data_IF_859618998342
#
_entry.id   IF_859618998342
#
_cell.length_a   1.000
_cell.length_b   1.000
_cell.length_c   1.000
_cell.angle_alpha   90.00
_cell.angle_beta   90.00
_cell.angle_gamma   90.00
#
_symmetry.space_group_name_H-M   'P 1'
#
loop_
_entity.id
_entity.type
_entity.pdbx_description
1 polymer ?
#
# COMPACT_ATOMS: atom_id res chain seq x y z
N UNK A 1 7.14 25.82 15.21
CA UNK A 1 6.41 27.48 15.01
C UNK A 1 5.45 27.44 15.14
N UNK A 2 4.79 28.39 15.49
CA UNK A 2 2.93 28.75 15.40
C UNK A 2 2.46 29.41 14.21
N UNK A 3 1.00 28.83 14.05
CA UNK A 3 0.74 29.23 12.59
C UNK A 3 0.13 30.31 12.68
N UNK A 4 0.42 31.86 11.71
CA UNK A 4 -0.31 32.95 11.77
C UNK A 4 -1.54 33.13 11.18
N UNK A 5 -2.77 32.82 12.42
CA UNK A 5 -4.00 32.89 12.37
C UNK A 5 -4.54 33.69 11.07
N UNK A 6 -4.37 35.03 11.01
CA UNK A 6 -4.47 36.30 10.38
C UNK A 6 -4.44 36.21 8.71
N UNK A 7 -2.93 35.78 8.50
CA UNK A 7 -2.08 35.08 7.31
C UNK A 7 -2.82 34.17 6.84
N UNK A 8 -3.31 33.20 7.38
CA UNK A 8 -4.05 32.41 6.92
C UNK A 8 -5.32 32.10 6.76
N UNK A 9 -6.20 33.48 7.12
CA UNK A 9 -7.18 33.61 6.59
C UNK A 9 -7.42 34.42 5.24
N UNK A 10 -6.40 35.28 5.18
CA UNK A 10 -6.05 36.36 4.15
C UNK A 10 -5.09 35.76 2.22
N UNK A 11 -4.49 34.98 2.69
CA UNK A 11 -3.77 34.08 1.85
C UNK A 11 -4.96 33.00 0.83
N UNK A 12 -4.30 32.50 0.11
CA UNK A 12 -5.03 31.58 -0.69
C UNK A 12 -3.56 30.63 0.19
N UNK A 13 -4.55 29.27 0.67
CA UNK A 13 -4.18 28.04 1.49
C UNK A 13 -2.94 27.27 0.15
N UNK A 14 -1.78 26.83 0.83
CA UNK A 14 -0.85 26.15 -0.39
C UNK A 14 -1.84 24.92 -0.61
N UNK A 15 -1.44 24.53 -1.77
CA UNK A 15 -1.57 23.14 -2.57
C UNK A 15 -1.00 22.27 -1.51
N UNK A 16 -1.99 20.97 -1.48
CA UNK A 16 -1.44 19.57 -0.65
C UNK A 16 -0.79 19.09 -1.87
N UNK A 17 0.79 18.77 -1.16
CA UNK A 17 1.64 17.84 -1.35
C UNK A 17 1.25 16.18 -1.52
N UNK A 18 0.88 15.59 -2.15
CA UNK A 18 0.57 13.65 -1.87
C UNK A 18 1.64 13.15 -2.34
N UNK A 19 1.81 11.69 -1.65
CA UNK A 19 2.72 10.83 -2.43
C UNK A 19 1.96 10.39 -3.53
N UNK A 20 0.75 9.72 -3.47
CA UNK A 20 0.20 9.31 -4.60
C UNK A 20 -1.67 9.66 -3.82
N UNK A 21 -2.78 9.66 -4.64
CA UNK A 21 -3.88 10.46 -4.30
C UNK A 21 -4.14 9.43 -3.02
N UNK A 22 -5.05 10.71 -1.76
CA UNK A 22 -5.12 10.47 -0.68
C UNK A 22 -3.73 10.14 0.23
N UNK A 23 -2.99 10.07 0.09
CA UNK A 23 -1.43 9.71 1.02
C UNK A 23 -1.19 10.99 0.91
N UNK A 24 -1.22 12.16 1.85
CA UNK A 24 -0.30 13.36 1.96
C UNK A 24 1.15 13.21 2.77
N UNK A 25 1.61 13.75 1.51
CA UNK A 25 3.13 13.90 1.83
C UNK A 25 3.73 15.01 3.64
N UNK A 26 4.58 14.00 4.45
CA UNK A 26 5.25 14.43 5.23
C UNK A 26 4.44 13.37 6.70
N UNK A 27 3.74 12.42 5.94
CA UNK A 27 2.54 12.02 7.41
C UNK A 27 3.25 10.53 7.30
N UNK A 28 2.34 9.76 8.29
CA UNK A 28 1.92 8.23 8.36
C UNK A 28 0.86 7.83 7.93
N UNK A 29 1.14 6.45 7.12
CA UNK A 29 0.51 6.17 6.26
C UNK A 29 0.62 4.39 7.06
N UNK A 30 -0.69 3.69 6.80
CA UNK A 30 -0.96 1.93 6.94
C UNK A 30 -1.14 1.56 5.52
N UNK A 31 -0.78 0.14 5.32
CA UNK A 31 -0.80 -0.66 4.33
C UNK A 31 -1.30 -2.22 4.94
N UNK A 32 -2.41 -2.47 4.99
CA UNK A 32 -3.04 -3.95 5.76
C UNK A 32 -3.24 -4.46 4.70
N UNK A 33 -3.60 -5.88 5.03
CA UNK A 33 -3.91 -7.43 4.51
C UNK A 33 -3.56 -8.10 5.13
N UNK A 34 -4.35 -9.45 4.66
CA UNK A 34 -3.51 -11.20 5.45
C UNK A 34 -2.34 -11.39 4.60
N UNK A 35 -1.42 -12.16 5.15
CA UNK A 35 -0.58 -12.56 5.22
C UNK A 35 -0.25 -13.25 3.50
N UNK A 36 0.48 -13.30 2.68
CA UNK A 36 0.36 -13.91 1.26
C UNK A 36 -0.37 -13.31 0.11
N UNK A 37 -1.48 -11.90 0.20
CA UNK A 37 -1.97 -11.85 -0.56
C UNK A 37 -1.28 -10.60 -1.34
N UNK A 38 0.26 -10.09 -1.30
CA UNK A 38 0.71 -9.46 -2.23
C UNK A 38 1.12 -7.91 -1.71
N UNK A 39 1.02 -7.73 -0.30
CA UNK A 39 1.41 -6.14 -0.27
C UNK A 39 2.76 -5.62 0.06
N UNK A 40 3.82 -6.59 0.07
CA UNK A 40 5.41 -6.23 -0.15
C UNK A 40 5.35 -6.17 -1.70
N UNK A 41 4.55 -6.90 -2.58
CA UNK A 41 4.99 -6.70 -4.28
C UNK A 41 4.48 -5.12 -4.29
N UNK A 42 2.87 -4.78 -4.00
CA UNK A 42 2.65 -3.67 -4.12
C UNK A 42 3.30 -2.98 -3.20
N UNK A 43 3.25 -2.58 -2.03
CA UNK A 43 4.62 -1.70 -1.56
C UNK A 43 5.60 -1.43 -2.42
N UNK A 44 6.63 -2.61 -2.77
CA UNK A 44 7.75 -2.14 -3.82
C UNK A 44 7.47 -1.65 -5.15
N UNK A 45 6.12 -1.74 -5.67
CA UNK A 45 6.00 -1.67 -7.25
C UNK A 45 5.53 0.35 -6.60
N UNK A 46 4.71 0.76 -5.71
CA UNK A 46 4.10 2.11 -5.14
C UNK A 46 5.62 2.48 -4.97
N UNK A 47 6.85 2.09 -4.23
CA UNK A 47 8.26 2.55 -3.77
C UNK A 47 9.18 2.93 -4.78
N UNK A 48 8.74 1.94 -6.21
CA UNK A 48 9.35 2.43 -7.45
C UNK A 48 9.03 3.25 -7.87
N UNK A 49 7.40 3.86 -8.25
CA UNK A 49 7.02 4.57 -8.58
C UNK A 49 7.13 5.91 -8.14
N UNK A 50 7.09 6.11 -6.53
CA UNK A 50 7.70 7.25 -6.30
C UNK A 50 9.41 7.77 -6.35
N UNK A 51 9.83 6.45 -6.69
CA UNK A 51 11.63 6.81 -6.85
C UNK A 51 12.17 6.83 -8.54
N UNK A 52 10.54 7.02 -9.44
CA UNK A 52 11.23 6.96 -10.95
C UNK A 52 10.55 8.22 -11.03
N UNK A 53 11.73 9.35 -11.34
CA UNK A 53 11.98 10.86 -11.46
C UNK A 53 11.49 11.03 -13.08
N UNK A 54 11.36 9.75 -13.81
CA UNK A 54 11.08 9.73 -15.29
C UNK A 54 9.66 8.82 -15.82
N UNK A 55 9.28 8.91 -16.93
CA UNK A 55 8.07 8.62 -17.41
C UNK A 55 8.48 6.74 -17.61
N UNK A 56 7.21 5.76 -16.92
CA UNK A 56 7.46 4.38 -17.13
C UNK A 56 7.77 3.63 -15.82
N UNK A 57 8.19 4.31 -15.06
CA UNK A 57 8.37 3.67 -13.36
C UNK A 57 6.31 3.43 -12.68
N UNK A 58 5.46 3.94 -13.35
CA UNK A 58 4.80 3.61 -12.50
C UNK A 58 3.63 2.20 -12.64
N UNK A 59 4.33 1.00 -12.49
CA UNK A 59 3.97 -0.17 -13.26
C UNK A 59 2.04 -0.63 -12.03
N UNK A 60 1.70 0.05 -10.93
CA UNK A 60 0.73 0.02 -10.43
C UNK A 60 -0.36 1.53 -10.59
N UNK A 61 0.56 2.16 -11.56
CA UNK A 61 -0.55 2.96 -12.25
C UNK A 61 -1.61 3.97 -10.84
N UNK A 62 -0.66 4.17 -10.03
CA UNK A 62 -0.88 5.29 -8.48
C UNK A 62 -0.90 6.53 -8.34
N UNK A 63 -0.34 6.88 -10.11
CA UNK A 63 0.12 8.45 -10.57
C UNK A 63 0.89 9.60 -9.49
N UNK A 64 1.98 9.24 -9.07
CA UNK A 64 2.51 10.25 -8.36
C UNK A 64 2.31 11.53 -8.88
N UNK A 65 2.47 12.67 -8.37
CA UNK A 65 2.61 13.64 -8.82
C UNK A 65 3.98 14.27 -8.73
N UNK A 66 4.80 13.51 -7.59
CA UNK A 66 5.97 13.93 -7.10
C UNK A 66 6.97 12.65 -6.84
N UNK A 67 8.20 12.56 -7.51
CA UNK A 67 8.92 11.65 -7.06
C UNK A 67 9.96 12.07 -5.92
N UNK A 68 10.97 11.14 -5.80
CA UNK A 68 12.09 11.56 -5.01
C UNK A 68 12.97 10.58 -4.07
N UNK A 69 13.36 10.10 -3.48
CA UNK A 69 14.68 9.37 -2.73
C UNK A 69 13.40 8.76 -1.83
N UNK A 70 13.74 7.35 -1.97
CA UNK A 70 12.47 6.24 -1.46
C UNK A 70 13.81 5.50 -0.57
N UNK A 71 13.47 5.13 0.81
CA UNK A 71 14.21 3.98 1.72
C UNK A 71 13.71 3.28 1.95
N UNK A 72 13.36 1.90 1.67
CA UNK A 72 12.63 0.60 1.77
C UNK A 72 13.30 -0.05 2.63
N UNK A 73 12.78 -0.45 3.78
CA UNK A 73 13.39 -1.73 4.60
C UNK A 73 12.04 -2.93 4.72
N UNK A 74 13.36 -4.00 4.38
CA UNK A 74 12.89 -5.04 4.17
C UNK A 74 13.16 -6.22 5.54
N UNK A 75 11.94 -6.02 6.62
CA UNK A 75 11.82 -7.14 7.43
C UNK A 75 11.79 -8.65 7.61
N UNK A 76 11.03 -8.99 6.64
CA UNK A 76 10.53 -10.42 6.55
C UNK A 76 11.55 -11.30 5.57
N UNK A 77 11.68 -10.59 4.27
CA UNK A 77 12.03 -11.18 3.43
C UNK A 77 13.50 -11.09 3.54
N UNK A 78 14.62 -12.75 3.01
CA UNK A 78 15.57 -12.44 2.87
C UNK A 78 16.17 -12.23 1.28
N UNK A 79 17.27 -11.20 1.52
CA UNK A 79 17.79 -10.75 -0.04
C UNK A 79 17.66 -11.63 -1.02
N UNK A 80 17.92 -13.08 -1.38
CA UNK A 80 17.36 -13.31 -2.70
C UNK A 80 16.11 -12.75 -3.18
N UNK A 81 14.77 -13.32 -2.05
CA UNK A 81 13.91 -12.90 -2.48
C UNK A 81 13.42 -11.81 -2.88
N UNK A 82 14.20 -10.53 -2.24
CA UNK A 82 13.86 -9.52 -2.64
C UNK A 82 14.82 -8.76 -3.99
N UNK A 83 15.95 -9.35 -4.39
CA UNK A 83 16.73 -9.53 -5.53
C UNK A 83 15.77 -10.43 -6.55
N UNK A 84 14.55 -11.30 -6.49
CA UNK A 84 14.02 -12.03 -7.34
C UNK A 84 12.60 -10.95 -7.83
N UNK A 85 11.79 -10.01 -6.75
CA UNK A 85 11.39 -8.97 -6.66
C UNK A 85 11.37 -8.04 -7.49
N UNK A 86 13.06 -7.60 -7.42
CA UNK A 86 13.09 -6.52 -8.00
C UNK A 86 13.47 -6.59 -9.82
N UNK A 87 13.93 -8.09 -10.05
CA UNK A 87 14.00 -8.48 -11.19
C UNK A 87 12.61 -8.45 -12.10
N UNK A 88 11.89 -9.32 -11.37
CA UNK A 88 10.75 -9.63 -11.82
C UNK A 88 9.74 -8.55 -12.45
N UNK A 89 9.74 -7.03 -11.05
CA UNK A 89 9.21 -5.92 -11.43
C UNK A 89 9.99 -5.30 -12.79
N UNK A 90 11.46 -5.71 -12.59
CA UNK A 90 12.08 -4.66 -13.67
C UNK A 90 11.74 -5.31 -14.66
N UNK A 91 11.16 -6.29 -15.16
CA UNK A 91 10.45 -6.80 -16.65
C UNK A 91 9.66 -5.63 -17.41
N UNK A 92 8.79 -5.16 -16.41
CA UNK A 92 8.27 -4.38 -17.03
C UNK A 92 8.50 -2.74 -17.05
N UNK A 93 9.58 -2.19 -17.08
CA UNK A 93 10.48 -1.07 -16.72
C UNK A 93 11.18 -0.83 -17.69
N UNK A 94 10.95 0.43 -18.70
CA UNK A 94 12.48 0.35 -19.35
C UNK A 94 13.28 0.66 -18.69
N UNK A 95 14.43 1.19 -19.75
CA UNK A 95 15.83 1.39 -19.40
C UNK A 95 15.99 2.44 -18.44
N UNK A 96 15.34 3.93 -18.65
CA UNK A 96 15.58 5.04 -18.25
C UNK A 96 14.79 4.68 -16.88
N UNK A 97 13.83 4.02 -16.62
CA UNK A 97 13.10 4.33 -15.50
C UNK A 97 13.96 3.56 -14.04
N UNK A 98 14.55 2.54 -14.97
CA UNK A 98 15.41 1.23 -14.30
C UNK A 98 16.73 1.81 -13.77
N UNK A 99 17.01 3.02 -13.99
CA UNK A 99 18.21 4.19 -13.95
C UNK A 99 17.85 4.99 -12.63
N UNK A 100 16.56 5.36 -13.38
CA UNK A 100 15.90 6.44 -12.43
C UNK A 100 15.34 5.68 -10.45
N UNK A 101 14.91 4.60 -10.98
CA UNK A 101 14.92 3.68 -9.42
C UNK A 101 15.94 3.62 -9.04
N UNK A 102 17.12 2.58 -9.15
CA UNK A 102 18.14 2.41 -8.95
C UNK A 102 19.04 3.82 -8.67
N UNK A 103 18.92 4.78 -9.25
CA UNK A 103 19.90 6.06 -8.17
C UNK A 103 18.77 6.86 -6.68
N UNK A 104 17.15 6.21 -6.71
CA UNK A 104 16.32 6.82 -5.98
C UNK A 104 16.25 5.89 -4.89
N UNK A 105 15.88 5.19 -4.80
CA UNK A 105 15.50 3.88 -4.32
C UNK A 105 16.82 2.84 -3.41
N UNK A 106 16.36 3.65 -2.31
CA UNK A 106 17.56 2.03 -1.21
C UNK A 106 16.72 1.16 -0.77
N UNK A 107 17.03 0.12 -1.24
CA UNK A 107 16.18 -1.64 -0.75
C UNK A 107 16.86 -2.38 0.50
N UNK A 108 16.79 -1.81 1.49
CA UNK A 108 17.75 -2.32 2.30
C UNK A 108 16.94 -3.58 3.39
N UNK A 109 17.24 -5.00 3.50
CA UNK A 109 16.75 -6.27 4.28
C UNK A 109 17.39 -6.06 5.64
N UNK A 110 16.53 -5.98 6.10
CA UNK A 110 16.88 -5.63 8.03
C UNK A 110 16.13 -7.04 8.38
N UNK A 111 15.68 -7.76 8.14
CA UNK A 111 15.44 -9.45 8.49
C UNK A 111 16.65 -9.93 9.18
N UNK A 112 16.46 -10.31 10.56
CA UNK A 112 17.91 -10.63 12.11
C UNK A 112 18.66 -9.56 12.21
N UNK A 113 18.09 -8.31 11.59
CA UNK A 113 19.07 -7.18 12.23
C UNK A 113 18.59 -6.52 13.77
N UNK A 114 17.47 -7.01 13.94
CA UNK A 114 16.82 -6.71 15.47
C UNK A 114 16.34 -5.09 15.62
N UNK A 115 15.93 -4.48 14.47
CA UNK A 115 16.13 -3.21 14.46
C UNK A 115 14.78 -2.75 15.49
N UNK A 116 14.64 -2.22 15.97
CA UNK A 116 14.08 -1.56 17.29
C UNK A 116 13.43 0.06 17.18
N UNK A 117 12.15 0.98 16.29
CA UNK A 117 12.17 2.55 16.84
C UNK A 117 11.85 3.23 17.54
N UNK A 118 11.73 2.19 18.73
CA UNK A 118 11.70 2.73 20.34
C UNK A 118 12.63 2.53 20.64
N UNK A 119 13.69 2.17 20.60
CA UNK A 119 15.05 2.12 20.69
C UNK A 119 15.12 3.84 20.03
N UNK A 120 16.26 4.34 21.30
CA UNK A 120 16.87 6.21 21.14
C UNK A 120 17.67 6.22 19.46
N UNK A 121 18.87 4.76 20.32
CA UNK A 121 20.06 5.33 19.03
C UNK A 121 19.76 4.54 17.87
N UNK A 122 18.33 3.31 17.66
CA UNK A 122 17.89 3.00 16.15
C UNK A 122 17.05 4.09 15.38
N UNK A 123 16.44 4.74 16.41
CA UNK A 123 15.53 5.41 15.71
C UNK A 123 16.30 6.64 15.40
N UNK A 124 17.32 7.17 16.11
CA UNK A 124 18.12 8.62 15.64
C UNK A 124 18.79 8.02 13.94
N UNK A 125 19.27 6.34 14.20
CA UNK A 125 19.81 5.83 12.96
C UNK A 125 18.91 5.98 11.65
N UNK A 126 17.77 5.64 11.95
CA UNK A 126 16.62 5.67 11.16
C UNK A 126 16.61 6.81 10.40
N UNK A 127 16.28 8.30 11.16
CA UNK A 127 15.91 8.71 10.85
C UNK A 127 17.18 10.00 10.19
N UNK A 128 18.69 9.57 10.43
CA UNK A 128 19.71 10.00 9.94
C UNK A 128 19.62 9.45 8.52
N UNK A 129 19.90 8.34 8.29
CA UNK A 129 19.57 7.67 7.22
C UNK A 129 18.51 7.84 6.15
N UNK A 130 17.57 8.27 6.79
CA UNK A 130 16.19 8.68 5.88
C UNK A 130 16.29 9.71 5.36
N UNK A 131 17.13 10.53 5.83
CA UNK A 131 17.10 12.35 5.89
C UNK A 131 17.11 12.54 4.53
N UNK A 132 16.04 13.28 3.90
CA UNK A 132 15.59 13.87 2.19
C UNK A 132 14.90 12.82 1.91
N UNK A 133 14.81 11.43 2.23
CA UNK A 133 13.93 10.92 1.59
C UNK A 133 12.43 11.41 1.62
N UNK A 134 11.82 11.25 0.14
CA UNK A 134 10.29 11.18 0.21
C UNK A 134 9.14 10.22 0.53
N UNK A 135 9.28 9.13 0.56
CA UNK A 135 8.79 7.93 1.54
C UNK A 135 10.00 7.02 2.13
N UNK A 136 9.74 6.56 3.38
CA UNK A 136 10.47 5.55 4.05
C UNK A 136 9.05 4.33 4.13
N UNK A 137 9.72 3.41 3.76
CA UNK A 137 8.85 2.00 3.67
C UNK A 137 9.16 1.31 4.58
N UNK A 138 8.27 0.61 5.31
CA UNK A 138 8.46 -0.59 6.67
C UNK A 138 8.00 -1.65 6.72
N UNK A 139 8.65 -2.77 5.65
CA UNK A 139 8.00 -4.04 5.20
C UNK A 139 8.31 -5.44 6.47
N UNK A 140 7.92 -5.71 7.50
CA UNK A 140 6.31 -5.03 8.28
C UNK A 140 6.48 -4.53 9.56
N UNK A 141 5.35 -3.78 9.87
CA UNK A 141 5.77 -2.87 10.95
C UNK A 141 5.95 -4.01 12.69
N UNK A 142 5.65 -5.29 12.85
CA UNK A 142 5.72 -5.95 13.62
C UNK A 142 7.41 -6.37 13.39
N UNK A 143 8.39 -5.98 12.55
CA UNK A 143 9.57 -6.43 12.77
C UNK A 143 10.75 -5.24 12.90
N UNK A 144 10.10 -4.03 13.49
CA UNK A 144 11.01 -2.73 13.77
C UNK A 144 10.31 -2.29 15.24
N UNK A 145 9.75 -3.00 15.79
CA UNK A 145 9.54 -2.76 17.45
C UNK A 145 9.24 -3.70 18.44
N UNK A 146 9.61 -3.77 19.91
CA UNK A 146 9.11 -4.68 20.68
C UNK A 146 7.75 -4.72 20.84
N UNK A 147 7.17 -4.00 20.98
CA UNK A 147 5.32 -3.16 21.64
C UNK A 147 4.40 -4.12 21.93
N UNK A 148 3.55 -4.39 22.62
CA UNK A 148 2.44 -4.95 22.21
C UNK A 148 1.33 -4.78 20.99
N UNK A 149 1.22 -5.00 20.03
CA UNK A 149 0.47 -4.73 18.61
C UNK A 149 -1.45 -4.92 19.33
N UNK A 150 -1.75 -5.60 20.52
CA UNK A 150 -2.85 -6.06 21.32
C UNK A 150 -3.17 -4.34 22.33
N UNK A 151 -2.52 -3.41 22.27
CA UNK A 151 -2.39 -2.26 23.37
C UNK A 151 -2.58 -1.17 22.73
N UNK A 152 -3.37 -0.73 22.77
CA UNK A 152 -3.59 0.93 22.06
C UNK A 152 -3.21 1.85 22.28
N UNK A 153 -2.46 1.95 23.40
CA UNK A 153 -1.18 2.86 24.14
C UNK A 153 -0.14 2.70 23.47
N UNK A 154 0.49 1.36 23.47
CA UNK A 154 1.25 1.09 22.91
C UNK A 154 1.59 1.04 21.14
N UNK A 155 0.40 1.12 20.74
CA UNK A 155 0.35 1.15 19.19
C UNK A 155 0.76 2.70 18.69
N UNK A 156 -0.41 3.67 19.88
CA UNK A 156 -0.60 4.90 19.92
C UNK A 156 1.13 5.69 19.90
N UNK A 157 1.82 5.49 21.10
CA UNK A 157 3.34 5.80 21.10
C UNK A 157 3.97 5.28 19.68
N UNK A 158 3.83 4.00 19.76
CA UNK A 158 4.46 3.66 18.09
C UNK A 158 3.90 4.58 17.14
N UNK A 159 2.94 5.02 16.63
CA UNK A 159 2.54 5.88 15.81
C UNK A 159 3.05 7.14 15.90
N UNK A 160 3.00 7.33 17.15
CA UNK A 160 3.73 9.11 17.02
C UNK A 160 5.14 8.82 16.95
N UNK A 161 5.92 8.20 17.50
CA UNK A 161 7.11 7.53 17.01
C UNK A 161 7.52 7.84 15.20
N UNK A 162 6.43 7.33 14.57
CA UNK A 162 6.42 7.15 13.46
C UNK A 162 6.42 8.57 12.52
N UNK A 163 5.42 9.23 13.48
CA UNK A 163 5.28 10.73 13.02
C UNK A 163 6.40 11.32 13.12
N UNK A 164 7.11 11.73 14.30
CA UNK A 164 8.26 11.80 14.79
C UNK A 164 9.47 11.73 13.73
N UNK A 165 9.60 10.30 12.84
CA UNK A 165 10.28 10.19 11.97
C UNK A 165 10.17 11.12 11.08
N UNK A 166 8.81 11.21 10.66
CA UNK A 166 7.99 11.95 9.04
C UNK A 166 8.62 13.14 9.30
N UNK A 167 8.23 13.57 10.44
CA UNK A 167 8.22 15.25 10.63
C UNK A 167 9.74 15.69 10.75
N UNK A 168 11.01 14.49 11.35
CA UNK A 168 12.15 14.97 11.22
C UNK A 168 12.97 14.49 9.83
N UNK A 169 12.47 13.73 9.00
CA UNK A 169 13.05 13.66 8.12
C UNK A 169 12.30 14.46 6.89
N UNK A 170 11.27 15.06 6.60
CA UNK A 170 10.66 15.31 5.91
C UNK A 170 9.79 14.30 4.78
N UNK A 171 10.06 13.13 5.35
CA UNK A 171 9.61 11.84 4.42
C UNK A 171 7.76 11.78 5.17
N UNK A 172 7.29 10.97 4.28
CA UNK A 172 5.72 10.53 4.51
C UNK A 172 6.80 8.88 5.03
N UNK A 173 5.70 8.31 6.07
CA UNK A 173 6.18 6.94 6.50
C UNK A 173 5.27 6.31 5.90
N UNK A 174 5.50 4.89 5.36
CA UNK A 174 4.21 3.70 5.25
C UNK A 174 5.01 2.57 5.91
N UNK A 175 4.09 2.03 6.87
CA UNK A 175 4.01 0.69 7.39
C UNK A 175 2.89 -0.55 6.85
N UNK A 176 3.82 -1.27 6.76
CA UNK A 176 2.67 -2.73 6.49
C UNK A 176 2.55 -3.15 7.29
N UNK A 177 1.17 -3.91 7.78
CA UNK A 177 1.29 -4.55 8.62
C UNK A 177 0.12 -5.65 8.60
N UNK A 178 0.10 -6.98 8.91
CA UNK A 178 -0.64 -8.07 8.71
C UNK A 178 -1.89 -8.13 9.62
N UNK A 179 -2.99 -8.21 9.01
CA UNK A 179 -4.03 -8.89 9.83
C UNK A 179 -4.64 -9.78 9.31
N UNK A 180 -5.62 -10.29 10.86
CA UNK A 180 -5.29 -11.71 10.99
C UNK A 180 -6.38 -12.38 9.82
N UNK A 181 -6.55 -13.64 9.24
CA UNK A 181 -7.11 -14.30 8.57
C UNK A 181 -8.86 -14.46 9.04
N UNK A 182 -9.11 -14.79 10.14
CA UNK A 182 -10.27 -14.66 10.62
C UNK A 182 -11.26 -13.34 10.84
N UNK A 183 -10.39 -12.12 10.66
CA UNK A 183 -11.30 -10.86 10.42
C UNK A 183 -11.65 -10.69 9.29
N UNK A 184 -11.08 -11.69 7.94
CA UNK A 184 -11.67 -12.40 6.71
C UNK A 184 -12.51 -12.93 6.76
N UNK A 185 -13.74 -12.74 7.24
CA UNK A 185 -15.31 -13.87 6.63
C UNK A 185 -15.44 -13.23 5.63
N UNK A 186 -16.01 -14.56 4.82
CA UNK A 186 -17.19 -14.12 3.90
C UNK A 186 -18.47 -13.68 4.01
N UNK A 187 -18.15 -12.46 3.39
CA UNK A 187 -19.41 -11.75 3.11
C UNK A 187 -19.36 -10.14 3.98
N UNK A 188 -18.02 -10.05 4.77
CA UNK A 188 -17.66 -8.58 5.10
C UNK A 188 -16.74 -7.94 4.13
N UNK A 189 -17.19 -6.89 4.06
CA UNK A 189 -16.04 -5.90 3.08
C UNK A 189 -14.81 -5.63 3.82
N UNK A 190 -13.70 -5.61 2.78
CA UNK A 190 -12.54 -5.61 2.93
C UNK A 190 -12.15 -4.54 4.37
N UNK A 191 -12.85 -3.42 3.43
CA UNK A 191 -12.24 -2.23 4.59
C UNK A 191 -13.05 -2.58 6.23
N UNK A 192 -13.94 -2.98 6.60
CA UNK A 192 -14.19 -3.73 7.58
C UNK A 192 -13.43 -4.87 8.04
N UNK A 193 -12.54 -5.88 7.55
CA UNK A 193 -12.28 -6.22 8.06
C UNK A 193 -10.46 -5.93 8.31
N UNK A 194 -9.84 -5.22 7.18
CA UNK A 194 -8.81 -4.15 7.83
C UNK A 194 -9.02 -3.39 9.55
N UNK A 195 -10.24 -2.63 9.41
CA UNK A 195 -10.22 -2.16 10.87
C UNK A 195 -10.33 -2.80 11.74
N UNK A 196 -11.02 -3.75 11.30
CA UNK A 196 -10.84 -4.99 13.24
C UNK A 196 -9.53 -5.59 13.34
N UNK A 197 -8.80 -5.58 12.52
CA UNK A 197 -8.06 -6.48 12.92
C UNK A 197 -6.61 -5.70 13.35
N UNK A 198 -6.78 -4.57 13.21
CA UNK A 198 -5.67 -3.91 13.64
C UNK A 198 -5.83 -2.50 13.75
N UNK A 199 -7.22 -2.01 14.57
CA UNK A 199 -8.01 -0.89 15.01
C UNK A 199 -7.20 0.53 15.78
N UNK A 200 -6.33 -0.16 16.70
CA UNK A 200 -5.26 0.96 17.00
C UNK A 200 -4.30 1.35 16.27
N UNK A 201 -3.77 0.88 14.81
CA UNK A 201 -2.86 1.24 14.02
C UNK A 201 -3.72 1.88 13.03
N UNK A 202 -5.26 1.35 12.83
CA UNK A 202 -5.53 2.15 11.58
C UNK A 202 -6.50 3.32 12.21
N UNK A 203 -6.61 3.45 13.25
CA UNK A 203 -7.26 4.49 13.88
C UNK A 203 -6.17 6.30 13.94
N UNK A 204 -4.66 5.51 14.63
CA UNK A 204 -4.09 6.62 14.52
C UNK A 204 -3.03 6.89 13.23
N UNK A 205 -3.48 5.97 11.96
CA UNK A 205 -3.27 6.35 10.88
C UNK A 205 -3.74 7.30 10.43
N UNK A 206 -3.69 8.45 9.40
CA UNK A 206 -4.13 9.66 8.71
C UNK A 206 -4.54 9.13 7.41
N UNK A 207 -3.57 7.93 6.88
CA UNK A 207 -3.92 7.29 5.77
C UNK A 207 -3.96 5.62 5.89
N UNK A 208 -5.03 4.84 5.17
CA UNK A 208 -5.03 3.57 5.11
C UNK A 208 -5.37 2.88 4.39
N UNK A 209 -4.27 2.24 3.24
CA UNK A 209 -4.77 0.99 2.05
C UNK A 209 -4.63 -0.03 3.11
N UNK A 210 -5.44 -0.80 1.66
CA UNK A 210 -5.81 -2.33 2.15
C UNK A 210 -5.21 -3.09 0.96
N UNK A 211 -4.98 -4.38 0.53
CA UNK A 211 -5.05 -5.32 -0.21
C UNK A 211 -5.61 -6.54 0.02
N UNK A 212 -6.79 -7.16 -1.20
CA UNK A 212 -7.41 -7.94 -0.50
C UNK A 212 -7.11 -9.04 -2.09
N UNK A 213 -7.14 -10.45 -1.47
CA UNK A 213 -7.54 -11.09 -2.82
C UNK A 213 -9.11 -11.46 -3.35
N UNK A 214 -9.03 -11.69 -4.39
CA UNK A 214 -10.53 -11.62 -5.11
C UNK A 214 -11.40 -12.91 -4.26
N UNK A 215 -12.12 -12.70 -3.69
CA UNK A 215 -13.48 -13.56 -3.29
C UNK A 215 -14.27 -14.72 -4.40
N UNK A 216 -14.46 -15.59 -3.81
CA UNK A 216 -15.52 -16.34 -4.83
C UNK A 216 -16.88 -16.01 -5.65
N UNK A 217 -17.39 -15.04 -4.37
CA UNK A 217 -18.36 -14.25 -5.29
C UNK A 217 -17.92 -13.44 -6.35
N UNK A 218 -17.03 -12.38 -6.11
CA UNK A 218 -16.22 -11.38 -6.98
C UNK A 218 -16.23 -12.30 -8.08
N UNK A 219 -15.54 -13.66 -7.98
CA UNK A 219 -15.01 -14.12 -9.31
C UNK A 219 -15.77 -14.52 -9.75
N UNK A 220 -17.14 -15.13 -9.87
CA UNK A 220 -18.39 -15.24 -10.40
C UNK A 220 -19.27 -14.08 -10.96
N UNK A 221 -19.06 -12.75 -10.22
CA UNK A 221 -19.44 -11.68 -11.07
C UNK A 221 -18.68 -10.99 -11.74
N UNK A 222 -17.30 -11.15 -11.64
CA UNK A 222 -16.48 -10.52 -12.73
C UNK A 222 -15.69 -10.96 -13.54
N UNK A 223 -15.54 -10.18 -14.66
CA UNK A 223 -14.61 -10.72 -16.12
C UNK A 223 -13.49 -9.96 -16.29
N UNK A 224 -12.69 -10.58 -16.67
CA UNK A 224 -11.32 -10.28 -17.48
C UNK A 224 -11.91 -9.69 -18.74
N UNK A 225 -12.34 -10.60 -18.95
CA UNK A 225 -13.12 -10.87 -20.50
C UNK A 225 -14.19 -9.55 -21.68
N UNK A 226 -13.82 -8.89 -22.40
CA UNK A 226 -14.71 -7.96 -22.72
C UNK A 226 -15.46 -8.44 -23.92
N UNK A 227 -15.05 -9.50 -24.74
CA UNK A 227 -15.70 -9.52 -25.49
C UNK A 227 -16.95 -10.78 -25.22
N UNK A 228 -16.60 -12.09 -24.61
CA UNK A 228 -17.67 -12.98 -23.95
C UNK A 228 -18.01 -12.61 -22.72
N UNK A 229 -17.20 -11.85 -21.62
CA UNK A 229 -17.67 -11.59 -20.23
C UNK A 229 -17.77 -12.81 -19.40
N UNK A 230 -16.96 -14.04 -19.77
CA UNK A 230 -17.12 -15.17 -18.98
C UNK A 230 -16.86 -14.97 -17.49
N UNK A 231 -16.94 -15.19 -16.76
CA UNK A 231 -16.77 -15.11 -14.84
C UNK A 231 -15.14 -15.91 -14.91
N UNK A 232 -14.56 -15.08 -14.69
CA UNK A 232 -13.10 -15.66 -13.80
C UNK A 232 -12.81 -16.63 -13.37
N UNK A 233 -13.87 -17.09 -12.50
CA UNK A 233 -14.14 -18.58 -11.48
C UNK A 233 -12.87 -18.27 -10.67
N UNK A 234 -12.79 -20.01 -9.79
CA UNK A 234 -12.70 -20.02 -8.91
C UNK A 234 -11.26 -20.36 -8.70
N UNK A 235 -10.65 -20.73 -10.55
CA UNK A 235 -9.30 -21.75 -10.88
C UNK A 235 -8.38 -20.23 -11.23
N UNK A 236 -9.06 -19.28 -11.42
CA UNK A 236 -8.33 -18.14 -11.69
C UNK A 236 -8.39 -16.81 -10.29
N UNK A 237 -9.08 -17.03 -9.80
CA UNK A 237 -9.10 -15.75 -8.67
C UNK A 237 -7.68 -15.43 -7.57
N UNK A 238 -7.20 -16.59 -8.09
CA UNK A 238 -5.85 -16.40 -7.16
C UNK A 238 -4.93 -15.48 -7.88
N UNK A 239 -4.93 -15.09 -9.13
CA UNK A 239 -4.55 -14.33 -9.52
C UNK A 239 -4.84 -12.84 -9.68
N UNK A 240 -5.92 -12.53 -9.07
CA UNK A 240 -6.31 -11.22 -9.02
C UNK A 240 -6.48 -10.43 -7.39
N UNK A 241 -6.13 -9.10 -7.57
CA UNK A 241 -5.77 -8.60 -5.76
C UNK A 241 -6.40 -7.37 -6.02
N UNK A 242 -7.43 -7.06 -5.09
CA UNK A 242 -7.46 -5.42 -5.01
C UNK A 242 -7.14 -4.79 -4.22
N UNK A 243 -7.07 -3.40 -4.66
CA UNK A 243 -6.15 -2.56 -3.81
C UNK A 243 -7.48 -1.64 -3.27
N UNK A 244 -6.97 -1.24 -2.01
CA UNK A 244 -8.56 -0.05 -1.78
C UNK A 244 -8.00 0.78 -0.61
N UNK A 245 -8.65 2.38 -0.56
CA UNK A 245 -8.58 2.87 0.70
C UNK A 245 -9.56 2.84 1.31
N UNK A 246 -9.20 2.58 2.89
CA UNK A 246 -10.38 2.19 4.06
C UNK A 246 -10.11 3.30 5.01
N UNK A 247 -9.27 4.20 5.01
CA UNK A 247 -9.30 5.54 5.30
C UNK A 247 -7.97 6.80 4.54
N UNK A 248 -8.95 7.25 5.18
CA UNK A 248 -8.07 9.03 4.31
C UNK A 248 -8.72 10.25 4.73
N UNK A 249 -7.57 11.30 4.85
CA UNK A 249 -8.38 12.52 5.74
C UNK A 249 -8.92 13.72 4.87
N UNK A 250 -7.81 13.66 4.00
CA UNK A 250 -7.21 14.95 2.77
C UNK A 250 -7.69 14.98 1.08
N UNK A 251 -8.47 13.72 1.05
CA UNK A 251 -9.10 13.43 -0.60
C UNK A 251 -10.32 12.83 0.03
N UNK A 252 -11.33 13.18 -1.35
CA UNK A 252 -12.60 12.36 -1.16
C UNK A 252 -12.24 11.23 -1.90
N UNK A 253 -11.44 11.03 -3.03
CA UNK A 253 -11.45 10.23 -3.96
C UNK A 253 -10.98 9.14 -3.83
N UNK A 254 -12.18 8.12 -3.72
CA UNK A 254 -11.63 6.26 -3.79
C UNK A 254 -11.21 6.06 -4.70
N UNK A 255 -9.61 5.60 -4.32
CA UNK A 255 -8.50 4.87 -5.30
C UNK A 255 -8.95 3.21 -4.78
N UNK A 256 -9.91 2.39 -5.63
CA UNK A 256 -10.20 1.31 -5.83
C UNK A 256 -9.85 0.60 -7.27
N UNK A 257 -8.92 -0.38 -7.06
CA UNK A 257 -8.05 -0.93 -8.42
C UNK A 257 -8.09 -2.28 -8.00
N UNK A 258 -8.00 -2.97 -9.10
CA UNK A 258 -7.71 -4.81 -9.27
C UNK A 258 -6.23 -4.77 -10.35
N UNK A 259 -5.56 -5.84 -9.79
CA UNK A 259 -4.39 -6.30 -10.41
C UNK A 259 -4.50 -7.71 -10.83
N UNK A 260 -3.83 -7.86 -12.36
CA UNK A 260 -3.84 -9.17 -11.77
C UNK A 260 -2.34 -9.49 -11.83
N UNK A 261 -1.82 -10.30 -10.62
CA UNK A 261 -0.82 -10.92 -10.43
C UNK A 261 -0.21 -11.43 -11.76
N UNK A 262 0.92 -10.85 -12.38
CA UNK A 262 1.58 -11.68 -13.85
C UNK A 262 2.71 -12.44 -13.20
N UNK A 263 3.94 -13.40 -13.69
CA UNK A 263 4.72 -13.91 -13.39
C UNK A 263 5.90 -13.49 -12.40
N UNK A 264 6.44 -14.01 -11.63
CA UNK A 264 7.32 -13.69 -10.92
C UNK A 264 6.47 -12.80 -9.39
N UNK A 265 5.30 -12.57 -9.59
CA UNK A 265 4.61 -11.82 -8.67
C UNK A 265 4.10 -10.26 -9.07
N UNK A 266 4.52 -9.88 -9.84
CA UNK A 266 4.14 -8.38 -10.21
C UNK A 266 2.40 -8.39 -10.77
N UNK A 267 2.01 -6.96 -9.91
CA UNK A 267 1.19 -6.58 -9.51
C UNK A 267 0.58 -5.63 -11.07
N UNK A 268 -0.38 -5.95 -12.26
CA UNK A 268 -0.23 -4.78 -13.26
C UNK A 268 -1.80 -4.78 -13.24
N UNK A 269 -2.38 -3.73 -13.33
CA UNK A 269 -3.30 -2.88 -13.34
C UNK A 269 -4.40 -3.67 -14.45
N UNK A 270 -5.55 -4.09 -13.62
CA UNK A 270 -6.74 -4.80 -14.61
C UNK A 270 -7.69 -4.39 -14.86
N UNK A 271 -8.61 -3.98 -15.87
CA UNK A 271 -9.94 -3.52 -15.84
C UNK A 271 -11.13 -4.63 -15.65
N UNK A 272 -12.00 -4.67 -15.25
CA UNK A 272 -12.98 -5.96 -14.69
C UNK A 272 -13.93 -5.75 -14.99
N UNK A 273 -14.92 -6.26 -15.32
CA UNK A 273 -16.39 -5.72 -16.13
C UNK A 273 -17.40 -6.86 -15.46
N UNK A 274 -18.76 -6.48 -15.20
CA UNK A 274 -19.70 -6.92 -14.76
C UNK A 274 -20.36 -8.19 -15.39
N UNK A 275 -20.44 -9.32 -15.41
CA UNK A 275 -20.84 -10.69 -16.14
C UNK A 275 -22.38 -10.01 -16.18
N UNK A 276 -22.84 -10.03 -17.35
CA UNK A 276 -24.67 -10.08 -17.54
C UNK A 276 -25.23 -11.01 -16.78
N UNK A 277 -25.72 -10.85 -15.95
CA UNK A 277 -27.30 -11.91 -14.91
C UNK A 277 -27.90 -12.22 -16.21
N UNK A 278 -27.61 -13.55 -16.40
CA UNK A 278 -28.38 -14.66 -16.80
C UNK A 278 -29.77 -13.71 -16.79
N UNK A 279 -30.75 -13.48 -17.71
CA UNK A 279 -32.25 -13.46 -17.17
C UNK A 279 -32.59 -14.86 -16.60
N UNK A 280 -32.86 -14.85 -15.21
CA UNK A 280 -33.66 -16.33 -14.68
C UNK A 280 -35.22 -16.50 -15.87
N UNK A 281 -35.17 -17.44 -16.87
CA UNK A 281 -36.11 -17.89 -17.33
C UNK A 281 -37.42 -17.84 -16.58
N UNK A 282 -38.33 -16.56 -16.83
CA UNK A 282 -39.40 -16.44 -16.24
C UNK A 282 -39.90 -17.76 -17.18
N UNK A 283 -40.48 -18.76 -15.88
CA UNK A 283 -41.46 -20.09 -16.18
C UNK A 283 -42.43 -19.20 -16.90
N UNK A 284 -43.12 -19.22 -18.19
CA UNK A 284 -44.25 -19.27 -18.83
C UNK A 284 -44.98 -20.18 -18.40
N UNK A 285 -45.99 -20.34 -17.68
CA UNK A 285 -46.81 -21.01 -17.23
C UNK A 285 -47.86 -20.65 -18.75
N UNK A 286 -47.79 -22.10 -19.17
CA UNK A 286 -48.50 -22.31 -20.41
C UNK A 286 -49.77 -23.10 -19.81
N UNK A 287 -50.94 -22.20 -20.37
CA UNK A 287 -51.82 -22.25 -20.24
C UNK A 287 -52.65 -23.64 -19.67
#
# INVERSE_FOLDING_TARGET
MAINIMEAFQQEPPQLDFIWPGFLAGTVGALVAPGATGKSFWALEAAMSIACSVAGGDVVNLKPQHTGRVVYLAGEDPEPALIRRVHAIGQHLNQSAREAIAENLTLEPIMGKRLNVMDEEHLRRVIEYSAGARLIVLDTLSRIHSLDENSNGDMARLVATLEHVAASTGASVLYLHHVSKGSAREGQTDQQQAARGASALIDNARWCGFVAKMTEDEAKRLSDRAYDRQPIGNDRRGFFVRFGVSKQNYDATPLDQWYERRDGGVLVPVELLEVPNGKKGGSREQA
#
